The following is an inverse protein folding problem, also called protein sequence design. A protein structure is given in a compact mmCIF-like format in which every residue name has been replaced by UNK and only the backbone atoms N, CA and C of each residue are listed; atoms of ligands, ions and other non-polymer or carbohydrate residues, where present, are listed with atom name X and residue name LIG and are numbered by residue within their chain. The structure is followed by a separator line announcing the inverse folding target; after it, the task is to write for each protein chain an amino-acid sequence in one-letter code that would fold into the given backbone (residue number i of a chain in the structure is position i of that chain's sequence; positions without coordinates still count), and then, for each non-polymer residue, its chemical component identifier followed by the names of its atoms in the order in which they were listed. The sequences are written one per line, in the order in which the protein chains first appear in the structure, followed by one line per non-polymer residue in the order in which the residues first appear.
data_IF_778788265931
#
_entry.id   IF_778788265931
#
_cell.length_a   1.000
_cell.length_b   1.000
_cell.length_c   1.000
_cell.angle_alpha   90.00
_cell.angle_beta   90.00
_cell.angle_gamma   90.00
#
_symmetry.space_group_name_H-M   'P 1'
#
loop_
_entity.id
_entity.type
_entity.pdbx_description
1 polymer ?
#
# COMPACT_ATOMS: atom_id res chain seq x y z
N UNK A 1 8.27 -51.27 -30.45
CA UNK A 1 9.12 -50.19 -29.74
C UNK A 1 7.96 -48.49 -30.00
N UNK A 2 6.93 -48.48 -29.00
CA UNK A 2 6.58 -47.61 -28.50
C UNK A 2 5.00 -47.98 -27.90
N UNK A 3 4.96 -48.01 -26.45
CA UNK A 3 3.69 -48.30 -25.72
C UNK A 3 3.82 -46.87 -24.62
N UNK A 4 2.40 -46.35 -25.22
CA UNK A 4 2.09 -45.08 -24.90
C UNK A 4 1.16 -45.30 -23.62
N UNK A 5 1.02 -45.13 -22.43
CA UNK A 5 0.13 -45.39 -21.35
C UNK A 5 -0.27 -43.86 -21.40
N UNK A 6 -1.66 -43.73 -20.74
CA UNK A 6 -2.54 -42.08 -20.44
C UNK A 6 -1.75 -42.08 -19.13
N UNK A 7 -1.30 -40.63 -19.57
CA UNK A 7 -1.54 -39.70 -18.26
C UNK A 7 -2.36 -39.41 -17.68
N UNK A 8 -2.33 -40.04 -16.63
CA UNK A 8 -3.38 -39.27 -15.42
C UNK A 8 -3.28 -37.89 -14.99
N UNK A 9 -4.33 -37.41 -15.39
CA UNK A 9 -4.42 -35.84 -14.75
C UNK A 9 -4.40 -35.95 -13.45
N UNK A 10 -3.39 -35.80 -12.27
CA UNK A 10 -3.63 -35.58 -11.38
C UNK A 10 -3.99 -34.64 -10.82
N UNK A 11 -5.89 -34.70 -10.18
CA UNK A 11 -7.03 -33.70 -10.00
C UNK A 11 -6.10 -32.96 -8.77
N UNK A 12 -5.63 -31.39 -8.47
CA UNK A 12 -5.11 -31.33 -7.61
C UNK A 12 -6.45 -31.06 -6.62
N UNK A 13 -6.21 -31.18 -5.34
CA UNK A 13 -6.97 -31.50 -4.03
C UNK A 13 -7.37 -30.04 -3.66
N UNK A 14 -8.55 -29.60 -3.33
CA UNK A 14 -8.85 -27.91 -3.15
C UNK A 14 -7.76 -27.73 -1.56
N UNK A 15 -7.57 -26.62 -2.09
CA UNK A 15 -6.61 -26.12 -1.23
C UNK A 15 -7.02 -25.38 0.02
N UNK A 16 -6.51 -25.17 1.35
CA UNK A 16 -7.53 -24.23 2.55
C UNK A 16 -8.48 -23.28 1.59
N UNK A 17 -9.92 -23.39 1.91
CA UNK A 17 -10.42 -22.43 1.25
C UNK A 17 -10.12 -21.15 2.23
N UNK A 18 -10.24 -19.85 2.09
CA UNK A 18 -9.58 -18.71 2.15
C UNK A 18 -10.92 -18.38 2.50
N UNK A 19 -11.38 -17.42 3.08
CA UNK A 19 -12.54 -16.88 3.59
C UNK A 19 -13.21 -15.96 2.51
N UNK A 20 -14.68 -16.61 2.10
CA UNK A 20 -15.37 -15.82 1.10
C UNK A 20 -15.83 -14.47 1.48
N UNK A 21 -15.78 -13.59 1.22
CA UNK A 21 -16.68 -11.97 2.04
C UNK A 21 -17.41 -11.49 0.70
N UNK A 22 -18.68 -11.28 1.11
CA UNK A 22 -19.05 -10.23 0.21
C UNK A 22 -19.04 -9.03 0.72
N UNK A 23 -18.46 -7.99 0.10
CA UNK A 23 -18.19 -6.50 0.21
C UNK A 23 -19.63 -6.01 1.55
N UNK A 24 -20.57 -6.40 1.08
CA UNK A 24 -21.98 -5.96 1.96
C UNK A 24 -21.89 -6.86 3.66
N UNK A 25 -21.25 -7.77 3.55
CA UNK A 25 -20.80 -8.59 5.04
C UNK A 25 -19.64 -7.44 5.71
N UNK A 26 -18.89 -7.03 5.47
CA UNK A 26 -18.24 -5.57 5.61
C UNK A 26 -18.91 -4.24 6.46
N UNK A 27 -20.00 -3.89 5.20
CA UNK A 27 -20.58 -2.74 5.43
C UNK A 27 -21.61 -2.69 6.53
N UNK A 28 -22.46 -4.09 6.96
CA UNK A 28 -23.54 -4.08 7.80
C UNK A 28 -22.50 -3.39 9.16
N UNK A 29 -21.29 -3.79 9.65
CA UNK A 29 -21.12 -2.93 10.68
C UNK A 29 -19.97 -2.44 11.22
N UNK A 30 -19.47 -2.08 9.59
CA UNK A 30 -18.12 -0.82 9.38
C UNK A 30 -18.95 1.02 9.72
N UNK A 31 -19.17 0.91 10.76
CA UNK A 31 -20.24 2.20 11.21
C UNK A 31 -19.09 3.27 10.29
N UNK A 32 -20.05 4.69 9.95
CA UNK A 32 -19.49 5.30 9.23
C UNK A 32 -18.59 6.32 9.92
N UNK A 33 -17.53 6.26 10.63
CA UNK A 33 -16.43 6.57 11.68
C UNK A 33 -15.67 7.44 10.96
N UNK A 34 -15.96 8.38 10.03
CA UNK A 34 -15.20 8.84 8.99
C UNK A 34 -13.42 9.81 10.03
N UNK A 35 -12.38 8.84 9.82
CA UNK A 35 -11.17 9.30 9.91
C UNK A 35 -10.81 10.44 9.02
N UNK A 36 -11.51 11.76 8.78
CA UNK A 36 -10.69 12.59 8.27
C UNK A 36 -9.71 12.99 8.81
N UNK A 37 -8.23 13.95 8.12
CA UNK A 37 -7.40 14.45 8.42
C UNK A 37 -7.48 14.37 9.83
N UNK A 38 -6.59 13.70 10.95
CA UNK A 38 -7.07 13.66 12.23
C UNK A 38 -6.63 15.27 12.63
N UNK A 39 -7.50 16.51 12.92
CA UNK A 39 -7.07 17.72 13.65
C UNK A 39 -6.42 17.70 14.80
N UNK A 40 -5.47 18.46 14.89
CA UNK A 40 -4.47 18.54 15.53
C UNK A 40 -4.38 17.94 17.45
N UNK A 41 -5.67 18.63 17.53
CA UNK A 41 -6.65 18.54 18.59
C UNK A 41 -6.71 16.62 19.33
N UNK A 42 -6.67 15.98 18.07
CA UNK A 42 -7.26 14.79 18.24
C UNK A 42 -6.03 13.51 19.02
N UNK A 43 -4.88 14.41 18.08
CA UNK A 43 -3.58 14.05 18.38
C UNK A 43 -2.74 14.44 19.53
N UNK A 44 -3.28 15.65 20.59
CA UNK A 44 -2.56 16.38 21.13
C UNK A 44 -1.43 16.98 20.71
N UNK A 45 -1.68 17.67 19.45
CA UNK A 45 -0.34 18.19 18.90
C UNK A 45 -0.93 19.69 18.08
N UNK A 46 0.19 20.49 18.64
CA UNK A 46 -0.31 22.45 17.86
C UNK A 46 -0.76 22.12 16.48
N UNK A 47 -1.51 22.89 16.02
CA UNK A 47 -1.76 23.11 14.84
C UNK A 47 -0.37 23.18 13.50
N UNK A 48 0.83 23.53 13.80
CA UNK A 48 2.01 24.33 13.87
C UNK A 48 3.10 22.65 13.34
N UNK A 49 2.93 21.62 14.03
CA UNK A 49 3.49 20.79 14.65
C UNK A 49 2.74 19.35 13.53
N UNK A 50 1.39 19.58 13.60
CA UNK A 50 0.48 18.64 12.70
C UNK A 50 1.02 19.58 11.69
N UNK A 51 0.65 20.19 10.69
CA UNK A 51 1.08 20.48 9.62
C UNK A 51 3.05 20.40 9.11
N UNK A 52 3.78 20.02 9.93
CA UNK A 52 4.74 19.59 9.71
C UNK A 52 5.65 18.01 9.85
N UNK A 53 3.93 17.15 10.10
CA UNK A 53 4.83 15.50 10.43
C UNK A 53 4.75 14.54 9.33
N UNK A 54 5.88 14.05 9.09
CA UNK A 54 6.44 13.41 7.77
C UNK A 54 4.78 12.42 7.39
N UNK A 55 4.89 12.33 6.50
CA UNK A 55 3.93 11.25 5.54
C UNK A 55 4.58 10.00 5.12
N UNK A 56 3.55 8.90 5.51
CA UNK A 56 3.85 7.58 5.23
C UNK A 56 2.57 7.46 4.37
N UNK A 57 3.30 7.46 2.86
CA UNK A 57 2.22 6.88 2.20
C UNK A 57 2.39 4.77 1.83
N UNK A 58 1.42 4.51 2.01
CA UNK A 58 1.39 2.96 1.92
C UNK A 58 0.46 2.39 0.61
N UNK A 59 1.09 2.23 -0.40
CA UNK A 59 0.56 1.14 -1.65
C UNK A 59 -0.42 0.15 -0.80
N UNK A 60 -1.09 -0.69 -1.63
CA UNK A 60 -1.81 -2.26 -1.56
C UNK A 60 -1.90 -2.96 -1.53
N UNK A 61 -1.16 -3.24 -3.06
CA UNK A 61 -0.60 -4.26 -4.47
C UNK A 61 0.31 -4.27 -4.12
N UNK A 62 1.39 -5.32 -3.98
CA UNK A 62 2.77 -5.92 -3.67
C UNK A 62 3.06 -5.29 -2.71
N UNK A 63 2.36 -4.88 -1.62
CA UNK A 63 2.99 -4.12 -0.16
C UNK A 63 1.97 -4.81 0.67
N UNK A 64 0.69 -4.79 0.68
CA UNK A 64 -0.09 -5.24 2.08
C UNK A 64 -0.93 -6.59 1.28
N UNK A 65 -1.10 -6.43 0.07
CA UNK A 65 -1.56 -7.46 -0.75
C UNK A 65 -0.58 -8.29 -1.21
N UNK A 66 0.41 -9.62 -1.02
CA UNK A 66 1.33 -10.07 -1.46
C UNK A 66 0.64 -10.98 -2.97
N UNK A 67 1.47 -10.19 -4.01
CA UNK A 67 0.86 -11.06 -4.80
C UNK A 67 1.97 -11.81 -5.26
N UNK A 68 1.52 -13.45 -5.10
CA UNK A 68 2.25 -14.79 -5.63
C UNK A 68 1.84 -15.96 -5.89
N UNK A 69 0.43 -15.80 -6.04
CA UNK A 69 -0.23 -16.67 -6.60
C UNK A 69 -0.25 -18.38 -5.45
N UNK A 70 0.24 -19.27 -5.59
CA UNK A 70 0.24 -20.32 -4.82
C UNK A 70 1.28 -20.73 -4.39
N UNK A 71 2.97 -19.80 -4.23
CA UNK A 71 4.00 -19.63 -4.30
C UNK A 71 4.46 -18.79 -3.25
N UNK A 72 3.51 -18.37 -2.67
CA UNK A 72 3.78 -17.44 -1.30
C UNK A 72 4.55 -17.65 -0.70
N UNK A 73 5.92 -17.46 -0.31
CA UNK A 73 7.30 -17.42 0.75
C UNK A 73 6.47 -17.53 2.11
N UNK A 74 5.54 -16.66 2.08
CA UNK A 74 5.15 -16.81 3.72
C UNK A 74 4.30 -17.07 4.47
N UNK A 75 3.66 -18.41 4.04
CA UNK A 75 2.25 -19.15 4.55
C UNK A 75 2.83 -19.91 5.62
N UNK A 76 2.57 -19.71 7.08
CA UNK A 76 1.19 -20.26 7.05
C UNK A 76 0.78 -18.44 7.67
N UNK A 77 1.79 -17.41 7.45
CA UNK A 77 1.20 -15.90 8.29
C UNK A 77 0.32 -15.13 7.59
N UNK A 78 -0.02 -15.32 6.22
CA UNK A 78 -0.97 -14.66 5.04
C UNK A 78 -2.69 -15.03 5.48
N UNK A 79 -3.42 -14.38 5.67
CA UNK A 79 -4.99 -14.45 5.50
C UNK A 79 -5.21 -14.51 4.71
N UNK A 80 -5.92 -15.31 3.47
CA UNK A 80 -6.54 -15.38 2.46
C UNK A 80 -8.05 -15.29 2.59
N UNK A 81 -8.12 -14.01 1.63
CA UNK A 81 -9.69 -13.46 1.55
C UNK A 81 -9.84 -13.44 0.02
N UNK A 82 -10.92 -14.03 -0.35
CA UNK A 82 -11.89 -13.67 -1.64
C UNK A 82 -13.15 -12.80 -1.62
N UNK A 83 -13.06 -11.54 -2.34
CA UNK A 83 -14.05 -10.28 -1.48
C UNK A 83 -14.55 -10.29 -3.53
N UNK A 84 -16.19 -10.54 -3.15
CA UNK A 84 -16.98 -10.17 -4.29
C UNK A 84 -17.53 -8.36 -4.04
N UNK A 85 -17.18 -7.46 -5.09
CA UNK A 85 -17.56 -6.62 -5.06
C UNK A 85 -18.50 -6.09 -5.82
N UNK A 86 -19.96 -5.67 -5.59
CA UNK A 86 -20.81 -5.12 -6.55
C UNK A 86 -20.18 -3.79 -7.32
N UNK A 87 -20.82 -3.70 -8.51
CA UNK A 87 -20.38 -2.66 -9.29
C UNK A 87 -21.24 -1.38 -8.85
N UNK A 88 -22.26 -1.37 -7.90
CA UNK A 88 -22.58 -0.77 -7.54
C UNK A 88 -22.08 -0.28 -6.02
N UNK A 89 -21.34 -1.08 -5.50
CA UNK A 89 -20.36 -0.53 -4.62
C UNK A 89 -19.05 0.53 -4.73
N UNK A 90 -18.74 0.25 -6.14
CA UNK A 90 -17.72 0.33 -6.45
C UNK A 90 -17.80 2.15 -7.42
N UNK A 91 -16.46 2.90 -6.86
CA UNK A 91 -16.84 4.47 -7.44
C UNK A 91 -15.89 4.37 -8.90
N UNK A 92 -16.83 5.16 -9.98
CA UNK A 92 -16.06 4.96 -11.04
C UNK A 92 -14.06 5.46 -10.99
N UNK A 93 -13.93 4.63 -11.21
CA UNK A 93 -12.05 4.89 -11.80
C UNK A 93 -11.21 4.37 -12.96
N UNK A 94 -10.51 4.80 -13.65
CA UNK A 94 -9.52 4.50 -14.74
C UNK A 94 -8.83 3.21 -14.14
N UNK A 95 -8.33 3.18 -13.26
CA UNK A 95 -7.92 2.06 -12.39
C UNK A 95 -8.45 0.69 -12.01
N UNK A 96 -10.11 0.67 -12.49
CA UNK A 96 -10.71 -0.35 -12.02
C UNK A 96 -11.04 -1.18 -13.26
N UNK A 97 -11.69 -2.15 -13.17
CA UNK A 97 -11.59 -3.41 -14.41
C UNK A 97 -13.54 -2.83 -14.86
N UNK A 98 -13.40 -2.47 -16.24
CA UNK A 98 -14.91 -1.74 -16.59
C UNK A 98 -15.24 -0.75 -15.83
N UNK A 99 -14.07 0.23 -15.46
CA UNK A 99 -13.95 1.85 -14.74
C UNK A 99 -15.19 1.55 -13.71
N UNK A 100 -15.55 0.66 -12.91
CA UNK A 100 -15.79 0.36 -11.45
C UNK A 100 -17.27 0.13 -11.66
N UNK A 101 -17.40 0.12 -13.40
CA UNK A 101 -19.31 -0.28 -13.80
C UNK A 101 -19.73 -1.88 -14.01
N UNK A 102 -18.97 -2.32 -13.00
CA UNK A 102 -18.66 -4.10 -13.07
C UNK A 102 -18.36 -4.42 -12.15
N UNK A 103 -19.28 -5.87 -11.73
CA UNK A 103 -19.27 -6.87 -10.40
C UNK A 103 -17.65 -7.28 -10.90
N UNK A 104 -17.12 -7.26 -9.49
CA UNK A 104 -15.32 -7.59 -9.32
C UNK A 104 -15.22 -8.55 -8.42
N UNK A 105 -14.48 -9.63 -8.78
CA UNK A 105 -13.94 -10.58 -7.50
C UNK A 105 -12.22 -10.14 -7.47
N UNK A 106 -12.27 -9.75 -6.63
CA UNK A 106 -10.66 -9.82 -5.56
C UNK A 106 -10.42 -10.89 -4.91
N UNK A 107 -8.83 -11.09 -4.76
CA UNK A 107 -7.70 -11.93 -4.22
C UNK A 107 -7.21 -11.21 -3.14
N UNK A 108 -7.31 -11.06 -2.45
CA UNK A 108 -6.59 -10.93 -1.10
C UNK A 108 -5.39 -11.94 -0.54
N UNK A 109 -4.43 -11.27 -0.17
CA UNK A 109 -3.10 -12.24 0.54
C UNK A 109 -2.80 -11.21 1.96
N UNK A 110 -3.11 -11.23 2.67
CA UNK A 110 -2.64 -10.30 4.03
C UNK A 110 -2.22 -10.41 4.92
N UNK A 111 -0.99 -9.59 5.65
CA UNK A 111 -0.35 -10.00 6.43
C UNK A 111 -0.90 -9.33 8.20
N UNK A 112 -1.56 -10.07 8.64
CA UNK A 112 -1.67 -9.32 10.27
C UNK A 112 -1.00 -8.30 10.70
N UNK A 113 0.31 -8.65 10.79
CA UNK A 113 0.75 -7.90 11.29
C UNK A 113 0.86 -6.19 10.63
N UNK A 114 0.82 -6.25 9.91
CA UNK A 114 0.65 -5.10 8.99
C UNK A 114 0.36 -4.40 9.83
N UNK A 115 -1.69 -4.34 10.12
CA UNK A 115 -2.05 -3.55 10.84
C UNK A 115 -1.15 -2.74 12.51
N UNK A 116 -0.33 -3.51 13.18
CA UNK A 116 0.24 -3.03 13.81
C UNK A 116 1.67 -2.15 13.45
N UNK A 117 1.92 -2.38 12.28
CA UNK A 117 2.85 -1.53 11.89
C UNK A 117 2.45 -0.40 11.36
N UNK A 118 0.98 -0.40 10.89
CA UNK A 118 0.68 1.12 10.57
C UNK A 118 -0.16 2.22 11.86
N UNK A 119 -0.49 1.32 12.53
CA UNK A 119 -0.44 1.58 14.10
C UNK A 119 0.35 2.54 14.72
N UNK A 120 1.54 1.96 14.85
CA UNK A 120 2.76 2.25 15.38
C UNK A 120 3.27 3.84 14.60
N UNK A 121 2.83 3.70 12.87
CA UNK A 121 3.94 4.36 12.33
C UNK A 121 2.89 6.02 12.58
N UNK A 122 1.59 5.43 12.46
CA UNK A 122 0.70 6.41 12.56
C UNK A 122 0.65 7.19 13.97
N UNK A 123 1.32 6.76 15.12
CA UNK A 123 1.78 7.82 15.98
C UNK A 123 2.91 8.63 15.67
N UNK A 124 3.79 8.97 14.85
CA UNK A 124 4.94 9.40 14.57
C UNK A 124 4.53 10.62 13.16
N UNK A 125 3.55 9.66 12.17
CA UNK A 125 3.46 10.18 11.02
C UNK A 125 1.65 10.16 10.87
N UNK A 126 1.49 11.08 9.17
CA UNK A 126 0.43 11.04 8.51
C UNK A 126 0.64 9.65 7.69
N UNK A 127 0.08 8.76 8.19
CA UNK A 127 0.02 7.64 7.49
C UNK A 127 -1.25 7.59 6.23
N UNK A 128 -0.93 7.35 4.89
CA UNK A 128 -2.29 7.53 3.99
C UNK A 128 -2.39 6.54 3.08
N UNK A 129 -3.60 6.52 3.14
CA UNK A 129 -3.64 5.30 0.80
C UNK A 129 -2.99 5.78 -0.16
N UNK A 130 -1.90 5.67 -0.67
CA UNK A 130 -1.62 5.86 -2.14
C UNK A 130 -1.76 4.73 -3.15
N UNK A 131 -2.41 4.39 -3.19
CA UNK A 131 -3.04 3.57 -3.95
C UNK A 131 -3.90 3.19 -4.90
N UNK A 132 -4.00 2.36 -5.91
CA UNK A 132 -5.45 2.62 -7.29
C UNK A 132 -6.37 2.10 -6.84
N UNK A 133 -6.90 1.32 -5.66
CA UNK A 133 -7.56 1.00 -4.83
C UNK A 133 -8.62 2.63 -4.40
N UNK A 134 -8.06 3.43 -4.11
CA UNK A 134 -8.42 4.45 -3.49
C UNK A 134 -9.44 4.41 -2.40
N UNK A 135 -10.82 4.84 -2.14
CA UNK A 135 -11.69 4.50 -0.65
C UNK A 135 -11.65 3.45 -0.87
N UNK A 136 -11.68 2.41 -1.69
CA UNK A 136 -11.79 0.38 -1.85
C UNK A 136 -11.01 -0.11 -0.47
N UNK A 137 -9.65 0.76 -0.58
CA UNK A 137 -8.85 0.21 0.59
C UNK A 137 -9.38 0.28 2.26
N UNK A 138 -10.26 1.83 2.36
CA UNK A 138 -10.54 1.65 3.96
C UNK A 138 -12.34 1.09 4.01
N UNK A 139 -12.71 0.71 3.06
CA UNK A 139 -13.79 -0.21 2.82
C UNK A 139 -13.62 -1.92 2.75
N UNK A 140 -12.73 -1.98 2.40
CA UNK A 140 -11.93 -3.73 2.16
C UNK A 140 -11.04 -3.84 3.03
N UNK A 141 -9.99 -3.48 2.15
CA UNK A 141 -8.38 -3.74 2.70
C UNK A 141 -8.39 -2.99 4.28
N UNK A 142 -8.47 -2.28 4.88
CA UNK A 142 -8.41 -1.72 6.23
C UNK A 142 -9.46 -2.46 6.98
N UNK A 143 -10.28 -2.70 7.16
CA UNK A 143 -11.04 -4.07 8.03
C UNK A 143 -10.67 -4.98 7.70
N UNK A 144 -9.71 -5.66 6.79
CA UNK A 144 -9.62 -6.70 6.80
C UNK A 144 -8.25 -7.28 7.15
N UNK A 145 -7.49 -6.07 7.23
CA UNK A 145 -6.17 -6.06 8.30
C UNK A 145 -6.30 -5.92 10.05
N UNK A 146 -7.63 -5.65 10.13
CA UNK A 146 -8.26 -5.20 11.47
C UNK A 146 -7.34 -3.43 11.86
N UNK A 147 -7.66 -2.71 10.97
CA UNK A 147 -6.90 -1.27 11.00
C UNK A 147 -8.52 -0.80 12.14
N UNK A 148 -8.07 -0.09 13.22
CA UNK A 148 -9.25 0.50 14.05
C UNK A 148 -9.86 1.54 13.30
N UNK A 149 -10.22 1.82 12.05
CA UNK A 149 -10.45 2.86 11.52
C UNK A 149 -10.09 3.59 10.00
N UNK A 150 -10.43 4.22 9.37
CA UNK A 150 -9.96 4.66 7.76
C UNK A 150 -8.49 5.61 7.85
N UNK A 151 -8.10 5.34 7.18
CA UNK A 151 -6.77 6.17 6.73
C UNK A 151 -7.21 7.35 5.63
N UNK A 152 -6.65 8.60 5.69
CA UNK A 152 -6.62 9.22 4.42
C UNK A 152 -6.26 8.76 3.25
N UNK A 153 -6.85 9.07 1.68
CA UNK A 153 -6.79 9.02 0.82
C UNK A 153 -6.14 9.59 -0.45
N UNK A 154 -4.59 9.38 -1.08
CA UNK A 154 -4.20 10.22 -1.70
C UNK A 154 -5.05 9.72 -2.53
N UNK A 155 -5.94 11.02 -3.75
CA UNK A 155 -6.31 10.96 -4.62
C UNK A 155 -5.33 10.71 -6.30
N UNK A 156 -5.58 9.21 -6.65
CA UNK A 156 -4.64 9.53 -7.78
C UNK A 156 -6.01 9.30 -9.14
N UNK A 157 -7.07 9.25 -8.66
CA UNK A 157 -8.19 9.67 -10.11
C UNK A 157 -7.78 11.13 -10.90
N UNK A 158 -7.20 12.07 -9.94
CA UNK A 158 -6.91 13.04 -10.45
C UNK A 158 -5.80 12.79 -11.82
N UNK A 159 -4.86 12.17 -11.52
CA UNK A 159 -3.60 12.21 -12.16
C UNK A 159 -4.17 11.03 -13.67
N UNK A 160 -3.51 11.69 -14.87
CA UNK A 160 -3.91 11.29 -16.21
C UNK A 160 -3.79 9.61 -16.54
N UNK A 161 -3.67 8.73 -15.36
CA UNK A 161 -2.84 7.66 -15.72
C UNK A 161 -3.74 6.68 -16.96
N UNK A 162 -4.97 6.62 -17.19
CA UNK A 162 -5.63 5.96 -17.87
C UNK A 162 -5.24 5.66 -19.45
N UNK A 163 -4.17 6.38 -19.55
CA UNK A 163 -3.61 6.61 -20.81
C UNK A 163 -1.96 6.34 -21.07
N UNK A 164 -1.52 6.71 -19.78
CA UNK A 164 0.06 6.19 -20.01
C UNK A 164 0.87 5.31 -20.16
N UNK A 165 2.12 5.37 -20.43
CA UNK A 165 2.64 4.43 -20.29
C UNK A 165 3.51 3.85 -18.83
N UNK A 166 4.02 2.54 -18.75
CA UNK A 166 4.25 2.50 -17.01
C UNK A 166 5.38 3.43 -16.76
N UNK A 167 6.13 4.38 -16.82
CA UNK A 167 6.99 5.41 -16.60
C UNK A 167 5.96 6.57 -16.52
N UNK A 168 4.94 6.76 -17.06
CA UNK A 168 4.04 8.24 -16.81
C UNK A 168 3.37 8.07 -15.95
N UNK A 169 2.62 6.66 -15.78
CA UNK A 169 2.06 6.66 -14.72
C UNK A 169 2.70 6.38 -13.11
N UNK A 170 3.93 6.33 -12.82
CA UNK A 170 4.89 6.27 -12.09
C UNK A 170 4.98 7.95 -11.77
N UNK A 171 5.62 8.55 -12.71
CA UNK A 171 5.29 9.56 -13.14
C UNK A 171 4.21 10.56 -12.13
N UNK A 172 2.88 10.37 -12.43
CA UNK A 172 1.92 10.90 -12.29
C UNK A 172 1.77 10.26 -10.86
N UNK A 173 1.91 9.21 -10.25
CA UNK A 173 1.72 8.90 -8.79
C UNK A 173 2.51 9.71 -7.82
N UNK A 174 3.74 9.79 -8.32
CA UNK A 174 4.76 11.14 -7.70
C UNK A 174 4.35 12.43 -7.92
N UNK A 175 3.48 12.57 -8.68
CA UNK A 175 3.12 13.98 -8.93
C UNK A 175 2.22 14.52 -7.72
N UNK A 176 1.24 13.54 -7.60
CA UNK A 176 0.10 13.52 -6.64
C UNK A 176 0.42 13.66 -5.69
N UNK A 177 1.35 12.44 -5.35
CA UNK A 177 2.19 12.29 -3.51
C UNK A 177 2.80 13.59 -3.04
N UNK A 178 3.42 14.43 -4.31
CA UNK A 178 4.36 15.69 -3.82
C UNK A 178 3.40 16.90 -3.35
N UNK A 179 2.75 16.74 -4.22
CA UNK A 179 0.89 17.92 -4.32
C UNK A 179 0.55 17.70 -2.60
N UNK A 180 0.03 16.57 -2.26
CA UNK A 180 -0.36 15.89 -1.40
C UNK A 180 0.79 16.45 0.30
N UNK A 181 1.85 15.90 -0.12
CA UNK A 181 2.80 15.99 1.10
C UNK A 181 3.01 17.51 1.37
N UNK A 182 2.88 18.93 -0.23
CA UNK A 182 3.09 19.97 0.45
C UNK A 182 4.53 20.30 0.80
N UNK A 183 5.31 20.05 0.47
CA UNK A 183 6.69 20.04 1.34
C UNK A 183 6.99 19.52 2.06
N UNK A 184 6.29 18.55 2.79
CA UNK A 184 6.59 17.97 4.41
C UNK A 184 7.35 16.53 3.25
N UNK A 185 8.07 15.73 4.28
CA UNK A 185 8.78 14.57 4.22
C UNK A 185 8.10 13.28 3.76
N UNK A 186 8.43 12.94 2.83
CA UNK A 186 7.38 11.86 2.30
C UNK A 186 8.33 10.77 2.23
N UNK A 187 7.52 9.25 2.71
CA UNK A 187 8.27 8.04 2.38
C UNK A 187 6.90 7.06 1.70
N UNK A 188 7.21 6.60 0.36
CA UNK A 188 6.39 5.92 0.05
C UNK A 188 6.41 4.27 0.06
N UNK A 189 5.57 3.57 0.50
CA UNK A 189 5.99 2.12 -0.02
C UNK A 189 5.47 1.46 -0.90
N UNK A 190 5.91 1.16 -2.02
CA UNK A 190 5.45 0.47 -3.14
C UNK A 190 6.46 -0.30 -3.41
N UNK A 191 5.37 -1.79 -4.57
CA UNK A 191 6.52 -2.34 -5.31
C UNK A 191 7.35 -1.43 -6.51
N UNK A 192 7.00 -0.89 -6.90
CA UNK A 192 7.21 -0.10 -8.45
C UNK A 192 8.55 1.20 -8.08
N UNK A 193 8.97 0.80 -9.10
CA UNK A 193 10.61 1.42 -8.95
C UNK A 193 10.89 3.25 -8.95
N UNK A 194 9.93 3.40 -7.95
CA UNK A 194 9.27 4.92 -7.45
C UNK A 194 10.82 5.94 -7.11
N UNK A 195 12.06 5.35 -6.90
CA UNK A 195 12.92 6.12 -6.61
C UNK A 195 13.49 7.25 -7.02
N UNK A 196 12.88 7.38 -8.82
CA UNK A 196 13.53 8.36 -9.85
C UNK A 196 12.91 9.53 -9.24
N UNK A 197 11.39 9.40 -9.01
CA UNK A 197 10.49 10.52 -9.02
C UNK A 197 9.88 11.01 -7.52
N UNK A 198 10.48 10.32 -6.18
CA UNK A 198 10.32 10.84 -5.07
C UNK A 198 11.59 10.75 -4.22
N UNK A 199 12.53 10.60 -4.55
CA UNK A 199 14.02 11.14 -4.54
C UNK A 199 14.91 11.96 -5.28
N UNK A 200 15.63 12.58 -4.76
CA UNK A 200 16.86 13.88 -5.33
C UNK A 200 16.14 15.31 -4.95
N UNK A 201 16.15 15.34 -6.42
CA UNK A 201 15.17 17.15 -6.92
C UNK A 201 13.74 16.44 -6.67
N UNK A 202 13.23 15.54 -7.07
CA UNK A 202 12.02 15.96 -7.18
C UNK A 202 11.05 15.69 -5.97
N UNK A 203 11.32 15.74 -4.85
CA UNK A 203 10.34 16.32 -3.37
C UNK A 203 11.57 17.28 -2.56
N UNK A 204 12.30 18.27 -3.37
CA UNK A 204 12.96 18.89 -2.46
C UNK A 204 14.41 18.28 -1.68
N UNK A 205 14.68 16.96 -1.74
CA UNK A 205 15.10 15.86 -1.73
C UNK A 205 14.82 15.30 0.15
N UNK A 206 13.27 15.43 -0.04
CA UNK A 206 13.03 15.18 1.44
C UNK A 206 11.99 13.95 1.32
N UNK A 207 11.74 13.23 -0.21
CA UNK A 207 11.25 12.63 -0.63
C UNK A 207 12.26 11.35 -0.53
N UNK A 208 10.95 9.49 0.00
CA UNK A 208 11.87 8.56 -0.08
C UNK A 208 11.27 7.20 -0.51
N UNK A 209 11.47 6.56 -1.38
CA UNK A 209 10.31 5.19 -1.94
C UNK A 209 11.38 4.16 -0.79
N UNK A 210 10.28 3.30 -0.30
CA UNK A 210 10.79 2.05 0.25
C UNK A 210 10.15 0.68 -0.83
N UNK A 211 10.93 0.49 -1.45
CA UNK A 211 10.85 -0.53 -2.61
C UNK A 211 10.58 -2.13 -1.74
N UNK A 212 9.55 -2.68 -2.23
CA UNK A 212 8.74 -4.29 -1.91
C UNK A 212 8.71 -5.25 -3.34
N UNK A 213 8.86 -6.29 -2.44
CA UNK A 213 8.91 -7.19 -3.48
C UNK A 213 7.58 -7.91 -3.34
N UNK A 214 6.86 -7.47 -4.56
CA UNK A 214 5.51 -8.26 -4.43
C UNK A 214 5.23 -9.11 -4.07
N UNK A 215 6.47 -10.39 -4.42
CA UNK A 215 5.89 -11.74 -3.81
C UNK A 215 5.88 -12.10 -2.00
N UNK A 216 6.73 -10.90 -1.47
CA UNK A 216 6.66 -11.05 0.05
C UNK A 216 6.09 -9.91 0.31
N UNK A 217 5.84 -9.45 -0.14
CA UNK A 217 4.93 -7.53 0.68
C UNK A 217 5.76 -6.99 1.27
N UNK A 218 5.88 -5.95 2.29
CA UNK A 218 6.29 -5.16 3.28
C UNK A 218 6.65 -6.20 4.04
N UNK A 219 8.21 -5.87 4.28
CA UNK A 219 9.14 -6.89 5.05
C UNK A 219 9.57 -6.18 6.53
N UNK A 220 9.86 -6.34 7.20
CA UNK A 220 10.52 -5.57 8.79
C UNK A 220 11.45 -4.97 8.56
N UNK A 221 12.37 -5.41 7.13
CA UNK A 221 13.35 -4.37 7.08
C UNK A 221 12.80 -3.21 6.14
N UNK A 222 11.49 -3.68 5.21
CA UNK A 222 11.33 -2.35 5.12
C UNK A 222 10.62 -1.52 6.01
N UNK A 223 9.99 -1.67 7.03
CA UNK A 223 9.11 -1.05 7.80
C UNK A 223 10.61 -0.35 8.84
N UNK A 224 11.92 -0.87 8.86
CA UNK A 224 12.84 -0.40 9.59
C UNK A 224 13.41 0.75 8.78
N UNK A 225 13.11 0.86 7.28
CA UNK A 225 13.40 1.73 6.35
C UNK A 225 13.10 3.10 6.66
N UNK A 226 11.65 2.57 6.82
CA UNK A 226 10.34 3.78 6.90
C UNK A 226 10.76 4.62 8.52
N UNK A 227 10.92 3.84 9.29
CA UNK A 227 11.11 3.82 10.45
C UNK A 227 12.63 5.23 10.36
N UNK A 228 13.93 4.59 10.07
CA UNK A 228 14.82 5.67 9.65
C UNK A 228 14.78 6.78 9.16
N UNK A 229 13.99 6.40 7.74
CA UNK A 229 13.60 8.05 7.14
C UNK A 229 12.64 9.07 8.20
N UNK A 230 11.72 8.63 9.33
CA UNK A 230 11.15 8.87 10.25
C UNK A 230 11.98 9.50 11.37
N UNK A 231 12.79 9.02 11.18
CA UNK A 231 13.91 9.43 12.81
C UNK A 231 14.64 10.22 12.23
N UNK A 232 15.49 10.76 10.59
CA UNK A 232 15.69 11.72 10.00
C UNK A 232 14.52 13.02 9.85
N UNK A 233 13.62 12.71 9.55
CA UNK A 233 12.16 13.39 9.42
C UNK A 233 12.41 14.48 10.82
N UNK A 234 12.35 13.96 11.98
CA UNK A 234 12.22 14.67 13.29
C UNK A 234 13.53 15.07 13.54
N UNK A 235 14.62 15.19 12.89
CA UNK A 235 15.86 15.88 13.08
C UNK A 235 16.11 16.90 12.14
N UNK A 236 15.70 16.79 10.92
CA UNK A 236 15.82 17.36 9.49
C UNK A 236 15.43 18.69 9.66
N UNK A 237 16.13 19.92 9.71
CA UNK A 237 16.42 21.35 9.05
C UNK A 237 15.63 21.38 8.39
N UNK A 238 14.99 22.99 8.11
CA UNK A 238 14.60 23.74 6.93
C UNK A 238 15.88 23.42 5.90
N UNK A 239 15.20 22.58 4.67
CA UNK A 239 16.17 22.62 3.38
C UNK A 239 16.62 21.33 3.29
N UNK A 240 17.20 20.76 4.46
CA UNK A 240 17.72 19.44 4.57
C UNK A 240 17.38 18.13 3.65
N UNK A 241 18.02 17.56 3.14
CA UNK A 241 17.98 16.42 2.32
C UNK A 241 18.31 15.44 3.12
N UNK A 242 17.09 13.85 2.68
CA UNK A 242 17.33 12.90 3.27
C UNK A 242 18.60 12.19 2.39
N UNK A 243 19.03 11.46 2.17
CA UNK A 243 19.99 10.61 2.10
C UNK A 243 20.16 9.15 2.57
N UNK A 244 19.28 8.06 2.20
CA UNK A 244 19.67 6.63 2.55
C UNK A 244 20.62 6.15 2.43
N UNK A 245 21.41 5.91 3.65
CA UNK A 245 22.56 4.54 3.64
C UNK A 245 22.59 3.84 2.88
N UNK A 246 23.06 3.66 2.03
CA UNK A 246 23.19 2.54 0.80
C UNK A 246 23.53 1.65 1.46
N UNK A 247 22.71 0.40 1.81
CA UNK A 247 23.05 -0.79 2.80
C UNK A 247 24.46 -1.55 1.55
N UNK A 248 25.52 -2.09 2.65
CA UNK A 248 26.01 -2.74 1.87
C UNK A 248 25.72 -4.02 1.45
N UNK A 249 25.36 -3.45 -0.19
CA UNK A 249 25.01 -5.37 -1.00
C UNK A 249 25.61 -6.52 0.11
N UNK A 250 25.30 -7.42 0.76
CA UNK A 250 25.82 -8.94 0.97
C UNK A 250 26.04 -9.19 -0.72
N UNK A 251 27.49 -9.01 -1.01
CA UNK A 251 28.04 -9.89 -1.93
C UNK A 251 27.27 -10.97 -1.87
N UNK A 252 26.49 -11.37 -3.34
CA UNK A 252 26.20 -13.27 -3.44
C UNK A 252 27.67 -13.59 -3.90
N UNK A 253 28.35 -14.50 -2.83
CA UNK A 253 29.96 -15.15 -3.14
C UNK A 253 29.28 -16.16 -3.84
N UNK A 254 30.17 -16.07 -4.82
CA UNK A 254 30.35 -17.32 -5.56
C UNK A 254 30.85 -18.58 -4.81
#
# INVERSE_FOLDING_TARGET
MAGGGPVTRKQAGPGPAGDTITYRQLGADGGAGAWRRPVPTALGLAAEDFAHRPVVAVDVDGVLNVLGGDRLVREPELRRYECHIPAACQRPSPFRRGYGREDITVRLALDPAHAGWIRALHQRADVVWATTWGHLANDLVGPLLGLPGPLPVVDLEDAPFSYLKSGDAMSAKASVLRDYAAGRPVVLVDDRPLDEWLTGDALDGRGHAVRTDPETGWTRDGLVAVERFLDWADAAGPGERYRPQRGRRRGRGR
#
